data_IF_248662195791
#
_entry.id   IF_248662195791
#
_cell.length_a   1.000
_cell.length_b   1.000
_cell.length_c   1.000
_cell.angle_alpha   90.00
_cell.angle_beta   90.00
_cell.angle_gamma   90.00
#
_symmetry.space_group_name_H-M   'P 1'
#
loop_
_entity.id
_entity.type
_entity.pdbx_description
1 polymer ?
#
# COMPACT_ATOMS: atom_id res chain seq x y z
N UNK A 1 4.43 13.35 -8.63
CA UNK A 1 4.80 12.45 -7.59
C UNK A 1 4.13 13.35 -6.51
N UNK A 2 3.53 13.48 -5.45
CA UNK A 2 3.03 14.35 -4.26
C UNK A 2 3.07 13.54 -3.40
N UNK A 3 3.48 14.18 -1.59
CA UNK A 3 3.98 13.94 -0.60
C UNK A 3 2.53 14.68 0.35
N UNK A 4 1.66 14.09 0.88
CA UNK A 4 0.55 14.67 1.62
C UNK A 4 0.72 14.79 3.10
N UNK A 5 1.32 15.55 3.13
CA UNK A 5 1.60 16.04 4.53
C UNK A 5 0.76 15.85 5.52
N UNK A 6 0.50 15.91 6.53
CA UNK A 6 -0.64 15.95 8.26
C UNK A 6 0.19 15.46 9.15
N UNK A 7 -0.49 16.63 10.09
CA UNK A 7 -0.94 16.58 11.51
C UNK A 7 0.39 17.11 12.30
N UNK A 8 0.70 16.75 13.80
CA UNK A 8 1.91 17.70 14.25
C UNK A 8 3.25 17.08 13.46
N UNK A 9 4.05 18.42 12.98
CA UNK A 9 5.59 17.90 12.98
C UNK A 9 6.59 17.98 13.51
N UNK A 10 6.27 17.84 14.55
CA UNK A 10 6.90 17.56 15.77
C UNK A 10 6.85 16.09 16.10
N UNK A 11 6.11 15.25 15.66
CA UNK A 11 5.49 13.61 16.07
C UNK A 11 6.76 12.83 15.22
N UNK A 12 7.04 11.55 15.31
CA UNK A 12 7.84 11.04 14.60
C UNK A 12 7.41 10.20 13.14
N UNK A 13 8.20 10.24 11.79
CA UNK A 13 7.62 10.61 10.73
C UNK A 13 6.97 9.19 10.37
N UNK A 14 5.66 8.73 10.01
CA UNK A 14 5.38 7.53 9.15
C UNK A 14 4.60 7.99 7.85
N UNK A 15 5.60 7.54 6.56
CA UNK A 15 5.18 7.78 5.07
C UNK A 15 3.59 6.24 5.09
N UNK A 16 3.33 6.54 4.41
CA UNK A 16 1.88 6.05 3.68
C UNK A 16 1.64 5.56 2.38
N UNK A 17 1.76 4.00 2.19
CA UNK A 17 1.89 4.00 0.89
C UNK A 17 0.30 2.92 0.21
N UNK A 18 0.00 3.66 -0.90
CA UNK A 18 -1.22 3.12 -1.32
C UNK A 18 -0.92 1.52 -1.94
N UNK A 19 -2.26 1.35 -2.51
CA UNK A 19 -2.14 -0.23 -2.64
C UNK A 19 -2.61 0.05 -4.57
N UNK A 20 -2.24 -0.94 -5.50
CA UNK A 20 -2.37 -0.64 -6.83
C UNK A 20 -3.43 -0.23 -6.85
N UNK A 21 -3.51 1.00 -7.48
CA UNK A 21 -4.51 2.11 -8.26
C UNK A 21 -5.20 2.78 -7.03
N UNK A 22 -5.02 2.52 -5.90
CA UNK A 22 -5.23 3.44 -4.85
C UNK A 22 -5.09 4.36 -5.04
N UNK A 23 -5.59 5.78 -4.52
CA UNK A 23 -5.18 6.88 -3.82
C UNK A 23 -4.83 7.36 -2.87
N UNK A 24 -3.62 7.83 -2.32
CA UNK A 24 -3.42 8.47 -1.35
C UNK A 24 -4.56 9.07 -0.05
N UNK A 25 -5.49 9.37 -0.49
CA UNK A 25 -6.98 9.61 -0.13
C UNK A 25 -7.07 7.94 0.35
N UNK A 26 -6.98 7.37 0.22
CA UNK A 26 -7.64 5.89 0.86
C UNK A 26 -6.63 5.53 1.95
N UNK A 27 -6.17 6.40 2.56
CA UNK A 27 -5.64 6.82 4.29
C UNK A 27 -6.92 7.50 4.87
N UNK A 28 -7.61 8.43 4.56
CA UNK A 28 -8.22 9.14 4.97
C UNK A 28 -8.64 9.03 6.55
N UNK A 29 -9.56 7.91 6.68
CA UNK A 29 -10.27 6.92 7.55
C UNK A 29 -9.85 6.51 8.75
N UNK A 30 -8.48 6.39 8.59
CA UNK A 30 -7.47 6.35 9.53
C UNK A 30 -6.71 7.87 10.04
N UNK A 31 -6.42 8.64 9.41
CA UNK A 31 -5.40 9.83 9.56
C UNK A 31 -6.02 10.28 10.99
N UNK A 32 -7.09 10.85 11.26
CA UNK A 32 -7.15 11.46 12.90
C UNK A 32 -6.71 10.73 13.99
N UNK A 33 -6.43 8.86 13.92
CA UNK A 33 -6.16 7.88 14.70
C UNK A 33 -4.87 8.28 14.66
N UNK A 34 -4.09 8.34 13.48
CA UNK A 34 -2.56 8.21 13.34
C UNK A 34 -2.02 9.97 13.64
N UNK A 35 -2.59 10.67 13.82
CA UNK A 35 -2.11 12.19 14.47
C UNK A 35 -2.43 12.44 15.63
N UNK A 36 -2.44 10.98 16.24
CA UNK A 36 -2.13 11.14 17.99
C UNK A 36 -0.91 10.62 17.86
N UNK A 37 -0.20 9.81 17.38
CA UNK A 37 1.47 9.13 17.65
C UNK A 37 2.36 10.06 16.49
N UNK A 38 1.42 10.48 14.74
CA UNK A 38 2.59 10.05 14.01
C UNK A 38 2.28 11.54 13.57
N UNK A 39 3.48 12.05 12.65
CA UNK A 39 2.96 13.24 11.68
C UNK A 39 3.11 12.05 10.36
N UNK A 40 1.76 12.51 9.47
CA UNK A 40 1.77 11.12 8.55
C UNK A 40 2.04 12.11 7.09
N UNK A 41 3.07 11.51 6.29
CA UNK A 41 2.95 11.28 4.62
C UNK A 41 2.56 10.69 3.75
N UNK A 42 1.17 10.80 3.32
CA UNK A 42 0.61 10.01 2.34
C UNK A 42 1.29 10.34 1.01
N UNK A 43 1.80 9.09 0.25
CA UNK A 43 2.13 9.18 -0.91
C UNK A 43 1.25 9.06 -2.23
N UNK A 44 1.13 9.56 -3.16
CA UNK A 44 0.52 9.83 -4.22
C UNK A 44 1.30 9.77 -5.31
N UNK A 45 1.38 8.44 -5.61
CA UNK A 45 2.33 8.47 -7.17
C UNK A 45 2.25 8.69 -8.31
N UNK A 46 2.99 8.97 -9.09
CA UNK A 46 3.12 9.63 -10.06
C UNK A 46 1.99 8.95 -11.26
N UNK A 47 0.69 9.45 -11.82
CA UNK A 47 -0.16 9.44 -12.76
C UNK A 47 -1.37 8.70 -11.87
N UNK A 48 -1.53 9.08 -10.51
CA UNK A 48 -2.36 9.09 -9.45
C UNK A 48 -3.30 9.97 -8.93
N UNK A 49 -1.98 11.27 -8.82
CA UNK A 49 -2.41 12.45 -8.24
C UNK A 49 -3.12 13.21 -8.92
N UNK A 50 -4.61 13.97 -8.70
CA UNK A 50 -5.69 14.53 -9.47
C UNK A 50 -4.95 15.82 -9.56
N UNK A 51 -3.92 16.64 -9.03
CA UNK A 51 -3.39 17.89 -9.66
C UNK A 51 -2.12 17.90 -10.56
N UNK A 52 -1.76 16.34 -10.64
CA UNK A 52 -0.75 16.56 -11.58
C UNK A 52 -0.52 15.77 -12.94
N UNK A 53 -0.25 16.57 -13.82
CA UNK A 53 -0.13 15.47 -14.89
C UNK A 53 1.07 14.55 -15.56
N UNK A 54 1.28 13.56 -14.62
CA UNK A 54 2.48 12.68 -14.56
C UNK A 54 2.05 11.51 -15.25
N UNK A 55 2.68 10.16 -15.56
CA UNK A 55 2.24 9.09 -15.71
C UNK A 55 3.53 7.77 -14.81
N UNK A 56 3.02 7.24 -14.30
CA UNK A 56 3.60 6.19 -13.30
C UNK A 56 4.46 5.94 -14.42
N UNK A 57 6.13 5.49 -14.07
CA UNK A 57 6.42 4.76 -15.04
C UNK A 57 6.53 3.18 -14.86
N UNK A 58 7.56 3.33 -13.44
CA UNK A 58 8.12 1.84 -13.18
C UNK A 58 8.21 2.35 -11.61
N UNK A 59 8.03 0.73 -10.31
CA UNK A 59 8.49 0.88 -8.84
C UNK A 59 9.52 1.85 -8.49
N UNK A 60 10.77 1.21 -9.55
CA UNK A 60 12.19 1.47 -9.58
C UNK A 60 12.18 3.37 -9.62
N UNK A 61 12.06 4.19 -10.49
CA UNK A 61 11.74 5.70 -10.65
C UNK A 61 10.42 6.18 -9.70
N UNK A 62 9.65 5.32 -9.08
CA UNK A 62 8.69 5.69 -8.04
C UNK A 62 9.90 6.04 -7.04
N UNK A 63 10.19 4.93 -6.33
CA UNK A 63 11.10 4.56 -5.17
C UNK A 63 12.41 5.72 -5.60
N UNK A 64 13.07 6.54 -6.02
CA UNK A 64 14.34 7.59 -6.26
C UNK A 64 13.27 8.39 -6.02
N UNK A 65 11.93 8.48 -6.46
CA UNK A 65 11.55 9.97 -5.89
C UNK A 65 11.01 10.17 -4.62
N UNK A 66 10.86 9.27 -3.89
CA UNK A 66 10.43 9.37 -2.24
C UNK A 66 11.91 9.33 -1.92
N UNK A 67 12.84 8.10 -1.78
CA UNK A 67 14.15 8.55 -1.53
C UNK A 67 14.82 9.67 -1.40
N UNK A 68 14.27 10.86 -2.76
CA UNK A 68 15.05 12.18 -2.50
C UNK A 68 14.25 13.06 -1.76
N UNK A 69 12.72 12.43 -1.81
CA UNK A 69 12.17 13.51 -0.73
C UNK A 69 12.69 13.24 1.01
N UNK A 70 12.52 12.02 1.16
CA UNK A 70 12.66 11.61 2.39
C UNK A 70 14.53 11.94 2.71
N UNK A 71 15.27 11.68 1.94
CA UNK A 71 16.33 12.88 2.07
C UNK A 71 16.67 14.16 2.06
N UNK A 72 16.26 14.88 1.76
CA UNK A 72 15.96 16.24 1.20
C UNK A 72 14.89 17.04 2.67
N UNK A 73 13.92 16.07 3.23
CA UNK A 73 13.02 17.00 4.21
C UNK A 73 13.15 16.06 5.35
N UNK A 74 13.81 14.80 5.64
CA UNK A 74 14.00 14.20 6.81
C UNK A 74 15.26 13.73 6.78
N UNK A 75 16.60 14.32 6.17
CA UNK A 75 17.61 13.93 6.65
C UNK A 75 17.72 12.52 6.46
N UNK A 76 17.30 11.82 5.58
CA UNK A 76 17.33 10.47 5.09
C UNK A 76 17.17 9.38 5.94
N UNK A 77 16.34 9.62 6.84
CA UNK A 77 15.46 8.85 7.64
C UNK A 77 14.50 8.88 8.50
N UNK A 78 13.43 8.00 8.32
CA UNK A 78 12.13 8.22 9.11
C UNK A 78 11.59 7.11 10.04
N UNK A 79 10.69 7.56 10.44
CA UNK A 79 10.11 6.40 12.09
C UNK A 79 9.78 5.26 11.26
N UNK A 80 8.77 5.67 10.40
CA UNK A 80 7.83 4.48 9.88
C UNK A 80 7.76 4.56 8.31
N UNK A 81 7.16 3.38 7.58
CA UNK A 81 6.87 2.64 6.91
C UNK A 81 5.37 1.92 6.69
N UNK A 82 4.65 2.23 6.55
CA UNK A 82 3.44 1.42 6.02
C UNK A 82 2.97 1.29 4.88
N UNK A 83 3.07 0.15 3.94
CA UNK A 83 2.34 -0.09 2.78
C UNK A 83 1.05 -1.12 2.50
N UNK A 84 0.71 -0.77 1.85
CA UNK A 84 -1.03 -1.52 2.11
C UNK A 84 -0.70 -2.36 0.42
N UNK A 85 -1.14 -3.42 1.07
CA UNK A 85 -1.35 -4.04 -0.51
C UNK A 85 0.26 -3.95 -1.29
N UNK A 86 0.68 -3.33 -2.82
CA UNK A 86 1.38 -2.82 -3.53
C UNK A 86 2.52 -2.30 -3.13
N UNK A 87 1.62 -1.21 -1.93
CA UNK A 87 2.75 -0.18 -1.08
C UNK A 87 3.38 -0.75 -0.02
N UNK A 88 3.66 -2.61 0.32
CA UNK A 88 4.44 -3.36 0.61
C UNK A 88 5.32 -3.61 -0.03
N UNK A 89 4.92 -3.78 -1.35
CA UNK A 89 6.40 -3.95 -2.37
C UNK A 89 7.44 -3.28 -2.04
N UNK A 90 6.67 -1.55 -1.87
CA UNK A 90 7.49 -0.07 -1.88
C UNK A 90 8.27 -0.04 -0.78
N UNK A 91 7.84 -0.49 0.69
CA UNK A 91 8.38 -0.60 1.66
C UNK A 91 9.57 -1.73 1.66
N UNK A 92 9.35 -2.91 0.98
CA UNK A 92 10.33 -3.46 1.26
C UNK A 92 11.73 -3.40 -0.02
N UNK A 93 11.30 -2.57 -1.19
CA UNK A 93 12.18 -2.24 -2.14
C UNK A 93 13.02 -0.82 -1.26
N UNK A 94 11.99 0.26 -0.60
CA UNK A 94 12.75 1.37 0.11
C UNK A 94 13.93 0.74 1.06
N UNK A 95 13.55 -0.70 1.76
CA UNK A 95 14.35 -1.08 2.68
C UNK A 95 15.92 -1.67 2.30
N UNK A 96 15.82 -2.57 1.32
CA UNK A 96 16.67 -3.46 0.67
C UNK A 96 17.42 -2.34 0.04
N UNK A 97 17.13 -1.36 -1.12
CA UNK A 97 18.26 -0.51 -1.43
C UNK A 97 18.83 0.14 -0.44
N UNK A 98 18.73 0.22 1.10
CA UNK A 98 19.43 0.77 1.38
C UNK A 98 20.42 3.03 1.29
N UNK A 99 19.16 3.29 0.56
CA UNK A 99 19.59 4.70 0.09
C UNK A 99 18.98 5.88 1.24
N UNK A 100 18.26 4.80 1.81
CA UNK A 100 17.40 6.07 3.18
C UNK A 100 17.63 4.92 4.32
N UNK A 101 17.34 4.97 5.72
CA UNK A 101 16.78 4.77 6.77
C UNK A 101 15.46 4.48 7.39
N UNK A 102 14.84 3.41 7.63
CA UNK A 102 13.20 3.18 7.93
C UNK A 102 13.47 2.50 8.95
N UNK A 103 13.34 2.95 10.28
CA UNK A 103 12.84 2.28 11.26
C UNK A 103 12.38 1.05 11.44
N UNK A 104 11.14 1.49 11.19
CA UNK A 104 10.10 0.21 11.55
C UNK A 104 8.99 -0.01 9.46
N UNK A 105 9.58 -0.89 9.27
CA UNK A 105 8.82 -1.10 8.24
C UNK A 105 7.71 -2.37 8.35
N UNK A 106 6.20 -1.49 7.70
CA UNK A 106 5.31 -2.10 7.95
C UNK A 106 4.63 -2.90 6.94
N UNK A 107 4.33 -4.23 6.75
CA UNK A 107 3.80 -4.74 5.50
C UNK A 107 2.72 -4.89 5.49
N UNK A 108 1.08 -4.16 5.02
CA UNK A 108 0.43 -4.66 5.33
C UNK A 108 0.21 -5.82 4.42
N UNK A 109 -0.94 -6.64 4.20
CA UNK A 109 -1.64 -7.79 3.52
C UNK A 109 -0.74 -7.95 1.88
N UNK A 110 0.40 -7.69 1.43
CA UNK A 110 0.92 -7.76 0.47
C UNK A 110 1.23 -9.21 0.18
N UNK A 111 0.74 -9.15 -1.52
CA UNK A 111 0.96 -10.46 -1.81
C UNK A 111 2.42 -10.99 -2.36
N UNK A 112 3.01 -9.55 -2.60
CA UNK A 112 4.68 -9.58 -3.15
C UNK A 112 4.68 -10.60 -4.45
N UNK A 113 3.75 -10.98 -5.29
CA UNK A 113 4.08 -11.96 -6.27
C UNK A 113 4.69 -11.36 -7.25
N UNK A 114 5.73 -12.06 -7.67
CA UNK A 114 6.81 -11.89 -8.54
C UNK A 114 6.40 -12.65 -9.94
N UNK A 115 6.58 -12.55 -11.40
CA UNK A 115 6.15 -13.08 -12.68
C UNK A 115 7.63 -12.86 -13.47
N UNK A 116 7.87 -13.77 -14.48
CA UNK A 116 8.75 -12.96 -15.47
C UNK A 116 8.17 -12.18 -16.18
N UNK A 117 8.76 -11.66 -17.04
CA UNK A 117 8.43 -10.09 -18.32
C UNK A 117 7.36 -11.03 -18.78
N UNK A 118 7.01 -11.91 -19.82
CA UNK A 118 5.88 -12.56 -20.40
C UNK A 118 5.20 -12.46 -19.86
N UNK A 119 4.86 -13.11 -18.71
CA UNK A 119 3.39 -13.63 -18.02
C UNK A 119 3.22 -12.23 -16.88
N UNK A 120 3.80 -11.04 -16.82
CA UNK A 120 3.65 -9.87 -16.16
C UNK A 120 2.92 -9.50 -17.53
N UNK A 121 3.22 -9.25 -18.73
CA UNK A 121 2.88 -8.21 -19.94
C UNK A 121 1.54 -9.16 -20.14
N UNK A 122 1.28 -10.40 -20.08
CA UNK A 122 -0.22 -11.21 -20.47
C UNK A 122 -1.10 -10.45 -19.34
N UNK A 123 -0.83 -10.89 -17.96
CA UNK A 123 -1.68 -10.67 -16.73
C UNK A 123 -2.02 -9.33 -16.80
N UNK A 124 -0.95 -8.09 -16.77
CA UNK A 124 -1.38 -6.99 -16.82
C UNK A 124 -2.06 -6.18 -18.05
N UNK A 125 -2.03 -6.56 -19.11
CA UNK A 125 -2.84 -6.10 -20.14
C UNK A 125 -4.43 -7.16 -20.23
N UNK A 126 -4.51 -8.55 -19.61
CA UNK A 126 -6.06 -8.46 -19.28
C UNK A 126 -6.80 -7.86 -18.08
N UNK A 127 -5.82 -8.06 -16.86
CA UNK A 127 -6.93 -6.55 -16.14
C UNK A 127 -6.79 -5.16 -16.30
N UNK A 128 -5.61 -4.54 -16.80
CA UNK A 128 -5.92 -2.91 -17.44
C UNK A 128 -7.66 -2.39 -17.70
N UNK A 129 -7.96 -3.36 -18.49
CA UNK A 129 -8.86 -2.91 -19.36
C UNK A 129 -10.54 -2.97 -18.58
N UNK A 130 -10.26 -3.89 -17.41
CA UNK A 130 -11.16 -4.05 -16.47
C UNK A 130 -10.99 -2.67 -15.39
N UNK A 131 -9.98 -2.57 -14.99
CA UNK A 131 -9.66 -1.64 -13.93
C UNK A 131 -9.58 -0.66 -14.18
N UNK A 132 -9.19 0.15 -16.12
CA UNK A 132 -9.32 1.13 -16.05
C UNK A 132 -10.87 1.69 -15.96
N UNK A 133 -11.72 0.85 -16.92
CA UNK A 133 -13.18 1.37 -16.83
C UNK A 133 -13.76 2.21 -15.28
N UNK A 134 -13.44 0.71 -14.14
CA UNK A 134 -14.48 0.81 -12.73
C UNK A 134 -13.60 2.88 -12.36
N UNK A 135 -11.77 2.79 -11.86
CA UNK A 135 -11.71 3.65 -11.87
C UNK A 135 -11.87 4.60 -12.92
N UNK A 136 -11.74 4.87 -14.04
CA UNK A 136 -12.06 5.74 -14.97
C UNK A 136 -13.70 6.38 -14.32
N UNK A 137 -14.27 5.41 -14.46
CA UNK A 137 -15.77 6.07 -14.20
C UNK A 137 -16.20 6.42 -13.08
N UNK A 138 -15.41 5.66 -11.76
CA UNK A 138 -16.34 5.36 -10.67
C UNK A 138 -17.10 4.64 -10.13
N UNK A 139 -17.26 4.02 -11.30
CA UNK A 139 -19.19 3.11 -11.91
C UNK A 139 -18.30 1.13 -11.77
N UNK A 140 -18.94 0.71 -10.73
CA UNK A 140 -19.18 -1.02 -10.80
C UNK A 140 -19.83 -1.10 -12.28
N UNK A 141 -18.84 -2.15 -12.71
CA UNK A 141 -19.39 -3.17 -13.54
C UNK A 141 -20.95 -3.62 -13.48
N UNK A 142 -22.19 -4.14 -13.60
CA UNK A 142 -23.98 -3.88 -13.19
C UNK A 142 -23.77 -6.04 -13.04
N UNK A 143 -23.35 -6.56 -13.19
CA UNK A 143 -23.02 -7.84 -12.50
C UNK A 143 -22.27 -7.76 -11.25
N UNK A 144 -21.28 -6.99 -10.93
CA UNK A 144 -20.82 -6.75 -9.54
C UNK A 144 -21.40 -5.89 -8.67
N UNK A 145 -22.11 -4.78 -9.20
CA UNK A 145 -23.21 -4.11 -8.52
C UNK A 145 -24.39 -4.86 -7.82
N UNK A 146 -25.11 -5.97 -8.83
CA UNK A 146 -25.73 -7.25 -8.78
C UNK A 146 -25.52 -7.83 -7.61
N UNK A 147 -24.03 -8.25 -7.47
CA UNK A 147 -23.89 -9.05 -6.60
C UNK A 147 -23.55 -8.28 -5.29
N UNK A 148 -23.06 -7.26 -5.40
CA UNK A 148 -22.66 -6.27 -3.99
C UNK A 148 -23.80 -6.15 -3.21
N UNK A 149 -25.09 -5.54 -3.68
CA UNK A 149 -26.73 -5.51 -3.79
C UNK A 149 -27.44 -6.61 -2.87
N UNK A 150 -26.46 -7.76 -2.97
CA UNK A 150 -26.93 -9.33 -2.73
C UNK A 150 -26.04 -9.49 -1.56
N UNK A 151 -25.52 -9.19 -1.23
CA UNK A 151 -24.44 -9.26 0.05
C UNK A 151 -24.28 -8.27 1.22
N UNK A 152 -24.46 -8.84 2.44
CA UNK A 152 -24.66 -7.97 3.40
C UNK A 152 -23.36 -8.39 4.77
N UNK A 153 -23.99 -7.37 5.38
CA UNK A 153 -22.64 -8.00 6.74
C UNK A 153 -21.34 -7.68 6.27
N UNK A 154 -20.47 -7.83 7.25
CA UNK A 154 -19.16 -8.06 7.01
C UNK A 154 -18.89 -8.15 5.97
N UNK A 155 -19.05 -8.99 5.00
CA UNK A 155 -18.69 -8.98 3.50
C UNK A 155 -18.84 -7.95 2.82
N UNK A 156 -20.38 -7.17 2.99
CA UNK A 156 -20.76 -5.70 2.51
C UNK A 156 -20.05 -4.82 2.53
N UNK A 157 -19.54 -4.92 4.16
CA UNK A 157 -18.57 -3.55 4.48
C UNK A 157 -17.06 -3.71 3.94
N UNK A 158 -16.82 -4.86 3.76
CA UNK A 158 -15.24 -5.36 3.07
C UNK A 158 -15.25 -4.56 1.81
N UNK A 159 -16.13 -5.39 0.80
CA UNK A 159 -16.53 -4.73 -0.07
C UNK A 159 -16.51 -2.94 -0.79
N UNK A 160 -17.16 -2.56 0.11
CA UNK A 160 -17.28 -0.74 0.28
C UNK A 160 -16.07 -0.21 0.37
N UNK A 161 -15.50 -1.08 1.53
CA UNK A 161 -14.26 -0.50 2.24
C UNK A 161 -13.12 -0.69 1.03
N UNK A 162 -12.82 -1.88 0.18
CA UNK A 162 -12.17 -1.57 -1.30
C UNK A 162 -12.69 -0.68 -2.08
N UNK A 163 -14.02 -0.60 -2.56
CA UNK A 163 -14.61 0.62 -3.27
C UNK A 163 -13.88 1.36 -2.93
N UNK A 164 -14.05 2.13 -1.90
CA UNK A 164 -13.55 3.21 -1.45
C UNK A 164 -12.11 3.67 -1.23
N UNK A 165 -11.16 2.76 -1.83
CA UNK A 165 -9.59 2.73 -1.44
C UNK A 165 -9.28 3.08 -3.22
N UNK A 166 -10.48 2.76 -4.17
CA UNK A 166 -10.43 3.01 -5.60
C UNK A 166 -10.56 4.40 -5.96
N UNK A 167 -11.61 4.97 -5.29
CA UNK A 167 -12.44 5.64 -5.22
C UNK A 167 -13.57 5.72 -6.15
N UNK A 168 -13.78 4.42 -5.76
CA UNK A 168 -14.98 3.78 -6.99
C UNK A 168 -16.43 4.36 -5.61
N UNK A 169 -17.41 5.56 -6.74
CA UNK A 169 -18.74 5.25 -6.12
C UNK A 169 -18.43 6.81 -5.70
N UNK A 170 -17.04 7.57 -5.75
CA UNK A 170 -17.01 9.21 -5.29
C UNK A 170 -16.66 10.41 -6.65
N UNK A 171 -17.38 9.18 -7.81
CA UNK A 171 -17.05 10.02 -9.08
C UNK A 171 -16.06 9.14 -10.10
N UNK A 172 -15.24 8.73 -9.54
CA UNK A 172 -13.85 8.16 -10.64
C UNK A 172 -12.94 9.08 -10.53
N UNK A 173 -11.71 8.44 -11.02
CA UNK A 173 -10.50 9.12 -11.17
C UNK A 173 -10.29 9.22 -12.69
N UNK A 174 -10.63 10.04 -13.17
CA UNK A 174 -10.18 10.39 -14.81
C UNK A 174 -9.08 10.34 -15.12
N UNK A 175 -8.52 11.14 -14.63
CA UNK A 175 -7.28 11.66 -15.14
C UNK A 175 -5.93 10.52 -15.22
N UNK A 176 -6.16 9.51 -14.73
CA UNK A 176 -5.69 8.05 -14.41
C UNK A 176 -5.89 7.37 -15.80
N UNK A 177 -4.34 7.15 -16.45
CA UNK A 177 -5.01 6.36 -17.84
C UNK A 177 -4.25 4.72 -17.91
N UNK A 178 -4.67 4.16 -19.03
CA UNK A 178 -4.48 2.71 -19.13
C UNK A 178 -3.00 2.93 -18.57
N UNK A 179 -2.42 3.42 -19.66
CA UNK A 179 -0.76 3.28 -19.08
C UNK A 179 -0.33 3.31 -17.98
N UNK A 180 -0.62 4.49 -16.96
CA UNK A 180 -0.24 4.58 -15.32
C UNK A 180 -0.37 2.93 -14.62
N UNK A 181 -2.13 2.47 -15.05
CA UNK A 181 -2.67 1.82 -14.47
C UNK A 181 -1.44 0.22 -14.89
N UNK A 182 -1.64 0.16 -16.62
CA UNK A 182 -0.39 -1.02 -16.76
C UNK A 182 0.80 -0.80 -16.12
N UNK A 183 1.77 0.03 -16.20
CA UNK A 183 2.91 -0.01 -15.62
C UNK A 183 2.71 0.03 -14.55
N UNK A 184 2.02 -0.05 -13.07
CA UNK A 184 2.01 -0.43 -12.16
C UNK A 184 1.79 -1.91 -11.86
N UNK A 185 0.50 -2.68 -12.92
CA UNK A 185 0.74 -3.88 -12.85
C UNK A 185 1.91 -4.67 -12.87
N UNK A 186 2.38 -4.00 -14.07
CA UNK A 186 3.00 -5.01 -14.63
C UNK A 186 4.46 -4.90 -14.04
N UNK A 187 5.40 -3.65 -13.48
CA UNK A 187 6.00 -3.16 -12.49
C UNK A 187 6.15 -3.96 -10.96
N UNK A 188 5.15 -4.13 -10.31
CA UNK A 188 4.81 -4.75 -9.34
C UNK A 188 5.58 -6.38 -9.88
N UNK A 189 5.07 -6.67 -10.63
CA UNK A 189 4.79 -8.14 -11.10
C UNK A 189 6.44 -8.49 -11.11
N UNK A 190 6.88 -7.86 -11.91
CA UNK A 190 8.64 -7.76 -12.39
C UNK A 190 10.02 -7.35 -11.50
N UNK A 191 9.55 -5.68 -10.72
CA UNK A 191 10.33 -5.53 -9.55
C UNK A 191 10.82 -6.75 -8.82
N UNK A 192 11.91 -7.20 -8.55
CA UNK A 192 12.44 -8.19 -7.56
C UNK A 192 12.44 -7.37 -6.11
N UNK A 193 12.07 -8.63 -5.50
CA UNK A 193 12.28 -7.69 -3.79
C UNK A 193 13.36 -8.78 -3.36
N UNK A 194 14.83 -8.62 -2.98
CA UNK A 194 15.43 -9.62 -2.51
C UNK A 194 14.66 -10.51 -0.94
N UNK A 195 15.51 -11.67 -1.42
CA UNK A 195 15.10 -13.28 0.00
C UNK A 195 16.35 -12.10 1.15
N UNK A 196 15.22 -13.10 2.27
CA UNK A 196 16.76 -12.43 3.58
C UNK A 196 16.91 -10.95 3.62
N UNK A 197 16.08 -10.28 3.20
CA UNK A 197 16.29 -8.31 3.65
C UNK A 197 16.23 -8.58 5.15
N UNK A 198 17.68 -8.38 5.52
CA UNK A 198 18.02 -7.79 6.99
C UNK A 198 18.96 -6.68 6.94
N UNK A 199 18.31 -5.22 7.43
CA UNK A 199 19.09 -3.68 7.62
C UNK A 199 19.22 -3.59 8.95
N UNK A 200 20.41 -3.73 9.67
CA UNK A 200 20.78 -2.97 10.82
C UNK A 200 19.76 -2.02 11.22
N UNK A 201 19.03 -2.00 12.23
CA UNK A 201 18.09 -0.61 12.17
C UNK A 201 17.07 -0.99 12.23
N UNK A 202 16.57 -1.77 11.19
CA UNK A 202 15.35 -1.57 10.94
C UNK A 202 14.54 -2.88 11.16
N UNK A 203 12.94 -2.80 11.82
CA UNK A 203 12.20 -4.21 11.86
C UNK A 203 11.37 -3.79 11.25
N UNK A 204 10.91 -5.19 10.70
CA UNK A 204 10.01 -5.70 9.94
C UNK A 204 8.48 -5.83 10.48
N UNK A 205 7.35 -5.57 10.49
CA UNK A 205 6.41 -6.00 10.90
C UNK A 205 5.18 -6.27 9.57
N UNK A 206 4.91 -7.56 9.58
CA UNK A 206 3.72 -8.08 8.73
C UNK A 206 2.10 -8.41 9.42
N UNK A 207 1.50 -7.55 9.09
CA UNK A 207 0.12 -7.35 9.14
C UNK A 207 -0.68 -8.53 8.15
N UNK A 208 -0.40 -10.06 8.54
CA UNK A 208 -0.58 -11.01 7.77
C UNK A 208 -2.31 -11.67 7.97
N UNK A 209 -2.79 -11.26 7.20
CA UNK A 209 -4.32 -11.71 6.63
C UNK A 209 -4.58 -12.89 6.42
N UNK A 210 -4.74 -13.88 7.71
CA UNK A 210 -4.45 -15.57 7.38
C UNK A 210 -5.45 -16.37 6.53
N UNK A 211 -6.36 -15.00 5.89
CA UNK A 211 -7.78 -15.89 5.24
C UNK A 211 -6.87 -16.15 3.57
N UNK A 212 -5.42 -15.08 3.49
CA UNK A 212 -5.14 -15.45 2.11
C UNK A 212 -4.19 -16.46 1.78
N UNK A 213 -4.16 -17.13 3.00
CA UNK A 213 -3.85 -18.97 2.92
C UNK A 213 -2.26 -18.94 3.40
N UNK A 214 -1.72 -19.89 3.74
CA UNK A 214 -0.43 -20.25 4.84
C UNK A 214 0.53 -19.78 3.55
N UNK A 215 0.57 -19.99 2.48
CA UNK A 215 1.62 -19.50 1.39
C UNK A 215 2.82 -18.41 1.56
N UNK A 216 1.58 -17.39 1.62
CA UNK A 216 1.85 -15.78 1.82
C UNK A 216 2.45 -15.75 3.08
N UNK A 217 2.24 -16.01 4.45
CA UNK A 217 3.37 -16.22 5.55
C UNK A 217 4.71 -17.10 5.07
N UNK A 218 4.97 -17.87 4.55
CA UNK A 218 5.93 -18.78 4.34
C UNK A 218 6.60 -17.53 3.37
N UNK A 219 6.05 -16.68 2.34
CA UNK A 219 6.64 -15.91 1.50
C UNK A 219 7.37 -15.01 2.44
N UNK A 220 6.90 -14.60 3.29
CA UNK A 220 7.14 -13.28 4.03
C UNK A 220 8.71 -13.67 4.69
N UNK A 221 8.65 -15.09 5.47
CA UNK A 221 9.75 -15.58 5.93
C UNK A 221 11.03 -15.60 4.84
N UNK A 222 10.55 -15.67 3.71
CA UNK A 222 11.69 -15.51 2.58
C UNK A 222 12.29 -14.59 2.24
N UNK A 223 11.42 -13.55 2.22
CA UNK A 223 11.42 -12.33 1.71
C UNK A 223 12.17 -11.47 2.94
N UNK A 224 12.24 -11.77 4.35
CA UNK A 224 12.32 -11.22 5.41
C UNK A 224 13.66 -12.35 6.58
N UNK A 225 14.19 -11.45 6.87
CA UNK A 225 14.88 -12.40 8.04
C UNK A 225 14.54 -12.07 9.82
N UNK A 226 13.79 -12.60 10.34
CA UNK A 226 13.22 -12.64 11.01
C UNK A 226 11.91 -11.36 11.55
N UNK A 227 11.01 -11.33 10.42
CA UNK A 227 9.85 -10.72 10.24
C UNK A 227 8.74 -10.39 11.55
N UNK A 228 8.47 -10.07 12.43
CA UNK A 228 7.63 -9.95 13.47
C UNK A 228 6.20 -10.10 12.52
N UNK A 229 5.38 -11.32 12.14
CA UNK A 229 4.33 -11.25 11.59
C UNK A 229 3.21 -11.68 12.95
N UNK A 230 2.43 -10.70 12.68
CA UNK A 230 1.20 -10.46 13.08
C UNK A 230 0.20 -10.85 12.46
N UNK A 231 -0.84 -11.83 13.28
CA UNK A 231 -1.85 -12.88 12.33
C UNK A 231 -3.47 -12.73 13.01
N UNK A 232 -3.80 -11.76 11.38
CA UNK A 232 -4.60 -11.84 11.75
C UNK A 232 -6.14 -12.07 11.06
N UNK A 233 -6.84 -13.12 11.86
CA UNK A 233 -8.16 -13.75 10.46
C UNK A 233 -9.12 -13.43 9.99
N UNK A 234 -8.82 -12.57 8.92
CA UNK A 234 -9.28 -11.74 8.31
C UNK A 234 -8.86 -12.08 6.75
N UNK A 235 -9.44 -11.43 5.64
CA UNK A 235 -9.09 -11.36 4.03
C UNK A 235 -8.05 -10.26 3.93
N UNK A 236 -7.79 -10.23 2.96
CA UNK A 236 -6.44 -9.33 2.00
C UNK A 236 -6.91 -7.83 2.68
N UNK A 237 -6.09 -6.89 3.35
CA UNK A 237 -6.27 -5.56 3.84
C UNK A 237 -7.95 -5.50 4.40
N UNK A 238 -8.72 -6.21 4.72
CA UNK A 238 -9.67 -6.36 5.83
C UNK A 238 -9.55 -5.48 7.38
N UNK A 239 -8.45 -5.52 7.86
CA UNK A 239 -7.96 -4.94 8.66
C UNK A 239 -8.01 -3.28 8.50
N UNK A 240 -7.09 -2.79 7.58
CA UNK A 240 -7.04 -1.99 7.12
C UNK A 240 -8.14 -0.95 6.93
N UNK A 241 -8.94 -1.60 6.10
CA UNK A 241 -10.37 -1.21 5.08
C UNK A 241 -11.45 -1.37 6.28
N UNK A 242 -11.63 -1.93 7.17
CA UNK A 242 -12.87 -2.17 7.98
C UNK A 242 -13.01 -2.16 9.41
N UNK A 243 -11.08 -1.47 10.12
CA UNK A 243 -11.20 -2.27 11.25
C UNK A 243 -10.22 -0.95 11.74
N UNK A 244 -10.35 0.35 11.50
CA UNK A 244 -9.54 1.61 11.41
C UNK A 244 -8.92 1.82 13.08
N UNK A 245 -9.99 1.52 14.00
CA UNK A 245 -9.14 1.77 15.30
C UNK A 245 -8.18 1.02 15.83
N UNK A 246 -8.46 -0.62 14.97
CA UNK A 246 -7.70 -1.18 15.29
C UNK A 246 -6.19 -1.40 14.64
N UNK A 247 -6.60 -1.33 13.59
CA UNK A 247 -5.41 -1.30 12.42
C UNK A 247 -4.47 0.20 12.99
N UNK A 248 -4.69 1.39 13.86
CA UNK A 248 -3.92 2.84 14.27
C UNK A 248 -3.14 1.70 15.25
N UNK A 249 -4.04 0.68 16.02
CA UNK A 249 -3.44 0.83 17.20
C UNK A 249 -2.46 -0.35 16.78
N UNK A 250 -2.46 -1.58 16.16
CA UNK A 250 -1.42 -2.11 15.40
C UNK A 250 -0.35 -1.44 15.05
N UNK A 251 -0.47 -0.25 14.01
CA UNK A 251 0.87 0.12 13.84
C UNK A 251 1.48 0.90 15.18
N UNK A 252 0.52 1.69 15.84
CA UNK A 252 1.29 2.34 17.30
C UNK A 252 2.28 1.14 17.73
N UNK A 253 1.76 -0.29 17.99
CA UNK A 253 2.37 -1.16 18.73
C UNK A 253 3.65 -1.56 18.15
N UNK A 254 3.56 -1.56 16.49
CA UNK A 254 4.59 -2.02 15.84
C UNK A 254 5.61 -1.23 16.06
N UNK A 255 5.21 0.33 15.94
CA UNK A 255 6.16 1.44 16.13
C UNK A 255 7.16 1.52 17.68
N UNK A 256 5.71 1.71 18.61
CA UNK A 256 6.44 1.84 20.36
C UNK A 256 6.40 0.61 20.91
N UNK A 257 6.19 -0.14 20.63
CA UNK A 257 6.15 -1.72 21.09
C UNK A 257 5.32 -1.39 22.01
N UNK A 258 4.71 -2.71 22.83
CA UNK A 258 3.12 -2.37 23.57
C UNK A 258 4.05 -1.67 25.01
N UNK A 259 3.05 -0.64 25.70
CA UNK A 259 3.40 0.20 26.67
C UNK A 259 3.06 -1.30 27.86
N UNK A 260 3.84 -1.47 28.34
CA UNK A 260 4.24 -2.00 29.88
C UNK A 260 3.69 -1.47 30.81
#
# INVERSE_FOLDING_TARGET
MKFYESGDNRKPVIFLFPGTCCLYSSFDHVLDGLHSYFYTVAVSYDGFDPNEKTEFCSMEDECEKIEQEIRTKYGGRIKAAYGCSLGGSFVSLLIQRKRIHIDHGIIGSSDMDEAGHLVAKIKSSMVVPFMYKMIHTGALPKFMQKKLNKTDGAKKELYNGFLNMFGIGKGGSPWITKQSIYNQFYSDLVTKVQHGIDVPGTTIHVFYATKMGKKYEKRYCTYFKNPDIQRHNMQHEELFCCHSAEWVEEVRKAVEGDKQ
#
